data_IF_685222524110
#
_entry.id   IF_685222524110
#
_cell.length_a   1.000
_cell.length_b   1.000
_cell.length_c   1.000
_cell.angle_alpha   90.00
_cell.angle_beta   90.00
_cell.angle_gamma   90.00
#
_symmetry.space_group_name_H-M   'P 1'
#
loop_
_entity.id
_entity.type
_entity.pdbx_description
1 polymer ?
#
# COMPACT_ATOMS: atom_id res chain seq x y z
N UNK A 1 -0.05 -61.96 -20.48
CA UNK A 1 0.73 -63.30 -21.32
C UNK A 1 1.03 -62.31 -22.26
N UNK A 2 2.29 -62.74 -22.97
CA UNK A 2 3.71 -62.82 -22.79
C UNK A 2 4.46 -61.86 -23.57
N UNK A 3 5.46 -61.29 -23.06
CA UNK A 3 7.13 -60.93 -23.10
C UNK A 3 7.59 -61.98 -23.90
N UNK A 4 9.27 -61.10 -24.59
CA UNK A 4 10.13 -60.84 -23.66
C UNK A 4 11.05 -60.36 -25.08
N UNK A 5 11.64 -59.24 -24.84
CA UNK A 5 13.50 -59.58 -24.69
C UNK A 5 14.05 -60.56 -25.39
N UNK A 6 15.26 -60.67 -26.21
CA UNK A 6 17.04 -59.65 -25.37
C UNK A 6 18.10 -59.66 -26.29
N UNK A 7 18.80 -59.18 -26.57
CA UNK A 7 20.32 -59.57 -26.35
C UNK A 7 21.09 -58.35 -26.89
N UNK A 8 21.85 -57.49 -26.74
CA UNK A 8 23.43 -57.46 -26.07
C UNK A 8 24.21 -58.61 -26.62
N UNK A 9 25.39 -57.80 -27.99
CA UNK A 9 26.56 -57.46 -27.48
C UNK A 9 27.89 -58.23 -27.99
N UNK A 10 28.85 -58.02 -27.94
CA UNK A 10 30.17 -56.97 -27.16
C UNK A 10 31.31 -56.55 -27.84
N UNK A 11 32.03 -55.79 -27.00
CA UNK A 11 33.89 -55.26 -26.87
C UNK A 11 34.29 -55.26 -28.09
N UNK A 12 35.61 -54.68 -28.03
CA UNK A 12 36.57 -54.26 -27.12
C UNK A 12 37.70 -52.77 -27.76
N UNK A 13 38.90 -52.76 -27.38
CA UNK A 13 39.45 -51.62 -26.24
C UNK A 13 41.26 -50.88 -26.74
N UNK A 14 41.30 -49.80 -26.84
CA UNK A 14 42.65 -49.62 -26.09
C UNK A 14 43.32 -48.29 -26.12
N UNK A 15 43.61 -47.77 -24.71
CA UNK A 15 45.06 -47.08 -24.53
C UNK A 15 44.83 -45.10 -25.09
N UNK A 16 45.20 -44.27 -24.08
CA UNK A 16 46.44 -44.52 -23.40
C UNK A 16 46.22 -43.29 -22.30
N UNK A 17 47.06 -43.29 -20.94
CA UNK A 17 47.53 -42.58 -19.69
C UNK A 17 48.09 -41.15 -19.96
N UNK A 18 47.61 -40.40 -18.60
CA UNK A 18 48.43 -39.52 -17.97
C UNK A 18 47.75 -38.69 -17.21
N UNK A 19 46.98 -39.23 -15.53
CA UNK A 19 48.09 -38.78 -14.40
C UNK A 19 47.96 -37.62 -14.02
N UNK A 20 47.58 -37.67 -12.56
CA UNK A 20 47.47 -36.05 -11.92
C UNK A 20 46.71 -36.22 -10.79
N UNK A 21 47.44 -37.29 -9.79
CA UNK A 21 47.67 -37.02 -8.26
C UNK A 21 46.54 -36.95 -7.26
N UNK A 22 45.77 -37.57 -6.93
CA UNK A 22 44.81 -37.45 -5.40
C UNK A 22 45.98 -36.82 -3.92
N UNK A 23 45.18 -36.09 -3.41
CA UNK A 23 45.51 -36.35 -2.19
C UNK A 23 44.91 -35.04 -1.16
N UNK A 24 44.05 -34.94 -0.10
CA UNK A 24 43.50 -35.65 0.72
C UNK A 24 41.90 -35.42 0.63
N UNK A 25 41.30 -35.77 1.59
CA UNK A 25 39.67 -35.59 2.11
C UNK A 25 39.98 -34.67 2.72
N UNK A 26 39.41 -33.41 3.46
CA UNK A 26 38.92 -32.41 4.72
C UNK A 26 37.93 -31.87 4.60
N UNK A 27 37.18 -32.28 5.94
CA UNK A 27 35.49 -31.75 5.65
C UNK A 27 35.12 -30.18 6.24
N UNK A 28 34.17 -29.62 5.76
CA UNK A 28 33.15 -29.26 6.39
C UNK A 28 33.41 -27.38 6.79
N UNK A 29 33.45 -26.38 5.84
CA UNK A 29 32.53 -25.10 6.41
C UNK A 29 33.08 -24.50 5.33
N UNK A 30 32.17 -24.04 4.27
CA UNK A 30 31.83 -22.69 4.21
C UNK A 30 30.82 -22.11 4.10
N UNK A 31 30.59 -21.73 5.91
CA UNK A 31 29.65 -20.78 6.26
C UNK A 31 29.71 -19.11 5.85
N UNK A 32 28.98 -18.43 4.65
CA UNK A 32 29.14 -17.24 4.37
C UNK A 32 28.42 -16.80 5.26
N UNK A 33 29.03 -15.69 6.62
CA UNK A 33 28.14 -15.05 7.02
C UNK A 33 27.90 -13.89 6.96
N UNK A 34 27.28 -13.61 5.67
CA UNK A 34 26.99 -12.26 5.34
C UNK A 34 25.62 -11.62 6.07
N UNK A 35 26.97 -10.98 6.92
CA UNK A 35 26.82 -9.59 8.08
C UNK A 35 25.76 -8.77 7.15
N UNK A 36 24.40 -8.76 7.92
CA UNK A 36 23.58 -7.57 8.08
C UNK A 36 23.83 -5.95 7.67
N UNK A 37 24.19 -5.14 6.66
CA UNK A 37 24.05 -3.90 7.03
C UNK A 37 23.89 -3.33 8.30
N UNK A 38 22.59 -3.87 8.97
CA UNK A 38 22.32 -3.25 10.25
C UNK A 38 23.23 -3.58 11.54
N UNK A 39 23.69 -4.48 11.17
CA UNK A 39 24.80 -5.47 12.42
C UNK A 39 26.34 -4.97 11.76
N UNK A 40 26.76 -4.13 10.48
CA UNK A 40 27.64 -3.77 10.42
C UNK A 40 27.79 -2.01 11.10
N UNK A 41 26.65 -1.73 10.96
CA UNK A 41 26.33 -0.41 11.10
C UNK A 41 26.39 -0.24 13.20
N UNK A 42 25.49 -1.53 13.64
CA UNK A 42 25.79 -1.20 15.12
C UNK A 42 27.23 -1.55 15.45
N UNK A 43 28.09 -2.20 14.76
CA UNK A 43 29.33 -2.36 15.16
C UNK A 43 30.21 -1.20 15.00
N UNK A 44 29.85 -0.65 13.83
CA UNK A 44 31.01 0.40 13.34
C UNK A 44 30.47 1.90 15.00
N UNK A 45 28.85 1.64 15.00
CA UNK A 45 28.23 2.61 16.57
C UNK A 45 29.43 2.53 17.82
N UNK A 46 29.54 0.92 18.07
CA UNK A 46 30.17 0.70 18.77
C UNK A 46 31.66 0.95 18.88
N UNK A 47 32.29 0.77 17.72
CA UNK A 47 33.85 1.11 18.24
C UNK A 47 33.99 2.34 18.48
N UNK A 48 32.96 3.38 17.63
CA UNK A 48 33.70 4.59 17.76
C UNK A 48 32.96 5.32 19.39
N UNK A 49 32.24 4.46 20.39
CA UNK A 49 31.94 5.01 21.31
C UNK A 49 33.40 4.50 22.40
N UNK A 50 34.40 3.53 22.37
CA UNK A 50 35.65 3.29 22.73
C UNK A 50 36.49 4.16 22.84
N UNK A 51 36.45 4.83 22.17
CA UNK A 51 38.19 5.86 21.07
C UNK A 51 37.97 7.44 21.10
N UNK A 52 36.40 7.80 21.76
CA UNK A 52 36.52 9.39 21.84
C UNK A 52 35.64 10.23 23.24
N UNK A 53 36.62 10.22 24.34
CA UNK A 53 36.52 11.01 25.50
C UNK A 53 36.94 12.37 24.46
N UNK A 54 36.15 13.38 24.09
CA UNK A 54 36.28 14.87 24.02
C UNK A 54 36.26 15.47 22.55
N UNK A 55 35.64 14.84 21.50
CA UNK A 55 35.61 15.80 20.31
C UNK A 55 34.48 15.15 19.39
N UNK A 56 33.42 16.14 19.53
CA UNK A 56 31.99 16.46 18.78
C UNK A 56 32.43 15.97 17.46
N UNK A 57 32.24 14.84 16.93
CA UNK A 57 32.02 14.19 16.09
C UNK A 57 31.15 14.98 14.85
N UNK A 58 31.53 15.50 13.61
CA UNK A 58 31.03 16.46 12.93
C UNK A 58 30.92 15.01 11.36
N UNK A 59 30.91 14.33 11.91
CA UNK A 59 31.04 13.11 10.99
C UNK A 59 29.73 11.93 10.44
N UNK A 60 28.46 12.13 10.91
CA UNK A 60 26.98 11.43 10.92
C UNK A 60 26.06 12.10 9.64
N UNK A 61 26.44 13.50 9.02
CA UNK A 61 25.21 14.02 8.24
C UNK A 61 25.27 13.58 7.08
N UNK A 62 26.52 12.66 6.53
CA UNK A 62 26.53 12.28 5.38
C UNK A 62 25.75 10.78 5.37
N UNK A 63 25.35 10.44 6.48
CA UNK A 63 24.65 8.97 6.34
C UNK A 63 23.40 8.65 6.56
N UNK A 64 22.78 10.21 6.36
CA UNK A 64 21.42 10.27 6.57
C UNK A 64 21.34 11.14 5.10
N UNK A 65 19.93 10.31 4.20
CA UNK A 65 20.22 10.77 3.09
C UNK A 65 19.26 12.08 2.99
N UNK A 66 19.78 13.32 2.61
CA UNK A 66 19.12 14.50 2.72
C UNK A 66 17.48 14.30 2.25
N UNK A 67 16.29 15.16 2.83
CA UNK A 67 14.82 15.61 2.13
C UNK A 67 14.95 15.43 0.50
N UNK A 68 14.17 15.21 -0.36
CA UNK A 68 14.52 15.00 -1.30
C UNK A 68 13.08 15.13 -2.18
N UNK A 69 12.43 15.43 -3.11
CA UNK A 69 11.44 15.75 -3.89
C UNK A 69 11.18 14.54 -5.17
N UNK A 70 11.04 13.25 -5.15
CA UNK A 70 10.60 13.01 -6.41
C UNK A 70 9.11 12.48 -7.17
N UNK A 71 8.89 13.58 -8.79
CA UNK A 71 7.97 13.76 -9.18
C UNK A 71 7.68 12.17 -10.36
N UNK A 72 6.88 12.24 -10.37
CA UNK A 72 5.80 10.62 -11.15
C UNK A 72 5.01 11.24 -11.76
N UNK A 73 4.18 11.18 -13.37
CA UNK A 73 3.16 11.35 -14.02
C UNK A 73 2.41 10.26 -14.12
N UNK A 74 1.21 10.47 -14.47
CA UNK A 74 0.23 9.63 -14.63
C UNK A 74 -0.89 10.19 -15.55
N UNK A 75 -1.77 9.70 -15.99
CA UNK A 75 -3.03 9.79 -16.51
C UNK A 75 -3.91 9.15 -16.46
N UNK A 76 -5.16 9.84 -15.64
CA UNK A 76 -6.41 9.27 -15.87
C UNK A 76 -7.58 10.35 -16.09
N UNK A 77 -8.70 9.34 -16.81
CA UNK A 77 -9.50 10.02 -17.24
C UNK A 77 -9.32 11.76 -17.76
N UNK A 78 -8.59 10.90 -18.62
CA UNK A 78 -8.16 12.39 -19.60
C UNK A 78 -7.59 13.50 -18.61
N UNK A 79 -6.99 13.52 -17.66
CA UNK A 79 -6.07 14.18 -16.72
C UNK A 79 -5.36 13.97 -16.55
N UNK A 80 -3.86 14.35 -16.88
CA UNK A 80 -2.32 14.58 -16.05
C UNK A 80 -2.20 14.88 -15.17
N UNK A 81 -1.57 14.10 -14.21
CA UNK A 81 -1.42 13.97 -12.72
C UNK A 81 0.45 13.74 -12.40
N UNK A 82 0.81 15.28 -12.20
CA UNK A 82 1.81 15.01 -11.19
C UNK A 82 2.20 14.57 -9.93
N UNK A 83 2.25 13.89 -9.22
CA UNK A 83 2.21 13.36 -7.86
C UNK A 83 4.27 13.48 -7.29
N UNK A 84 4.28 13.93 -6.25
CA UNK A 84 5.25 14.25 -5.93
C UNK A 84 5.14 13.68 -4.57
N UNK A 85 6.62 12.98 -4.24
CA UNK A 85 7.31 11.77 -3.08
C UNK A 85 7.90 12.53 -2.39
N UNK A 86 7.65 13.10 -1.35
CA UNK A 86 8.69 13.50 -0.34
C UNK A 86 9.56 12.30 0.51
N UNK A 87 10.75 11.77 -0.01
CA UNK A 87 11.67 11.21 1.16
C UNK A 87 12.48 11.70 1.85
N UNK A 88 13.19 10.89 3.02
CA UNK A 88 14.10 11.34 3.74
C UNK A 88 13.50 12.12 5.16
N UNK A 89 11.88 12.40 4.55
CA UNK A 89 11.30 12.78 5.99
C UNK A 89 10.62 11.61 7.14
N UNK A 90 9.79 12.32 7.97
CA UNK A 90 9.10 11.31 9.18
C UNK A 90 7.81 10.60 8.19
N UNK A 91 7.72 10.79 6.68
CA UNK A 91 6.40 10.59 6.09
C UNK A 91 6.84 9.05 5.90
N UNK A 92 7.54 8.07 6.13
CA UNK A 92 7.77 6.90 5.93
C UNK A 92 7.28 6.35 5.11
N UNK A 93 5.68 5.49 5.13
CA UNK A 93 4.86 4.54 4.08
C UNK A 93 4.29 5.72 3.19
N UNK A 94 3.93 6.86 3.66
CA UNK A 94 2.96 7.74 3.21
C UNK A 94 3.57 8.64 1.82
N UNK A 95 4.79 8.23 2.10
CA UNK A 95 5.81 9.21 0.49
C UNK A 95 5.73 7.98 -0.20
N UNK A 96 4.71 6.91 -0.47
CA UNK A 96 4.94 6.07 -1.58
C UNK A 96 3.36 5.96 -2.38
N UNK A 97 3.37 6.28 -3.92
CA UNK A 97 2.39 5.89 -4.53
C UNK A 97 2.53 4.81 -4.44
N UNK A 98 1.02 3.86 -4.07
CA UNK A 98 0.51 2.40 -3.62
C UNK A 98 -0.22 1.66 -5.28
N UNK A 99 0.10 0.97 -5.53
CA UNK A 99 -0.37 0.39 -6.54
C UNK A 99 -1.62 -0.27 -6.65
N UNK A 100 -2.26 -0.14 -4.81
CA UNK A 100 -4.01 -0.14 -5.20
C UNK A 100 -4.63 1.35 -5.58
N UNK A 101 -3.68 2.41 -5.10
CA UNK A 101 -4.45 3.64 -5.54
C UNK A 101 -4.30 3.90 -6.71
N UNK A 102 -3.53 3.48 -7.52
CA UNK A 102 -3.44 3.63 -9.06
C UNK A 102 -4.42 2.51 -9.81
N UNK A 103 -5.23 1.23 -8.96
CA UNK A 103 -5.62 0.10 -9.39
C UNK A 103 -7.25 0.98 -9.53
N UNK A 104 -7.33 1.82 -8.14
CA UNK A 104 -8.74 2.46 -7.68
C UNK A 104 -8.58 3.81 -8.97
N UNK A 105 -7.71 4.17 -9.32
CA UNK A 105 -7.76 5.79 -10.39
C UNK A 105 -8.07 4.90 -11.75
N UNK A 106 -7.56 3.69 -11.76
CA UNK A 106 -7.90 2.66 -13.37
C UNK A 106 -9.56 2.61 -13.34
N UNK A 107 -9.86 2.22 -12.13
CA UNK A 107 -11.14 1.28 -11.79
C UNK A 107 -12.26 2.53 -11.90
N UNK A 108 -11.74 4.32 -11.63
CA UNK A 108 -12.59 5.10 -11.82
C UNK A 108 -13.17 5.32 -13.08
N UNK A 109 -11.90 5.12 -13.74
CA UNK A 109 -11.82 5.36 -15.25
C UNK A 109 -12.44 4.74 -16.33
N UNK A 110 -12.53 3.39 -16.24
CA UNK A 110 -13.18 1.99 -16.62
C UNK A 110 -14.24 2.32 -16.40
N UNK A 111 -14.99 2.36 -15.21
CA UNK A 111 -16.49 2.56 -14.88
C UNK A 111 -17.16 3.67 -15.16
N UNK A 112 -16.68 4.69 -15.48
CA UNK A 112 -16.76 5.97 -15.93
C UNK A 112 -17.88 7.13 -14.26
N UNK A 113 -16.69 6.22 -13.33
CA UNK A 113 -17.29 6.84 -11.98
C UNK A 113 -17.57 8.42 -11.96
N UNK A 114 -18.37 9.32 -11.63
CA UNK A 114 -18.73 10.46 -11.97
C UNK A 114 -18.71 11.10 -10.39
N UNK A 115 -18.25 11.96 -9.98
CA UNK A 115 -18.43 12.44 -8.61
C UNK A 115 -18.80 13.99 -8.45
N UNK A 116 -19.37 13.74 -9.61
CA UNK A 116 -20.49 15.46 -10.12
C UNK A 116 -21.28 16.02 -9.00
N UNK A 117 -20.99 16.98 -8.19
CA UNK A 117 -22.04 17.49 -7.26
C UNK A 117 -21.90 16.29 -5.70
N UNK A 118 -20.93 15.81 -5.58
CA UNK A 118 -20.67 14.66 -4.34
C UNK A 118 -20.00 14.71 -3.27
N UNK A 119 -20.14 15.03 -2.36
CA UNK A 119 -19.62 15.12 -0.84
C UNK A 119 -18.38 13.92 -0.88
N UNK A 120 -17.47 13.74 -0.94
CA UNK A 120 -16.19 12.53 -0.60
C UNK A 120 -15.36 12.91 0.38
N UNK A 121 -15.25 11.59 0.88
CA UNK A 121 -14.09 11.86 1.96
C UNK A 121 -13.11 10.82 1.39
N UNK A 122 -11.32 10.92 1.49
CA UNK A 122 -10.66 9.85 1.33
C UNK A 122 -9.88 9.68 2.49
N UNK A 123 -9.86 8.41 2.51
CA UNK A 123 -9.10 8.17 4.21
C UNK A 123 -7.61 7.65 3.84
N UNK A 124 -6.88 8.31 4.80
CA UNK A 124 -5.29 7.44 4.56
C UNK A 124 -4.90 8.39 3.01
N UNK A 125 -5.04 9.36 2.58
CA UNK A 125 -4.46 9.95 1.29
C UNK A 125 -3.14 9.70 0.74
N UNK A 126 -2.14 9.50 1.82
CA UNK A 126 -0.52 9.67 1.59
C UNK A 126 -0.43 10.61 0.29
N UNK A 127 -0.21 10.34 -1.07
CA UNK A 127 0.61 11.69 -2.27
C UNK A 127 -1.19 12.56 -2.40
N UNK A 128 -2.58 11.95 -1.91
CA UNK A 128 -3.62 12.11 -2.20
C UNK A 128 -3.99 11.84 -3.53
N UNK A 129 -3.38 11.26 -4.63
CA UNK A 129 -3.66 10.71 -6.11
C UNK A 129 -4.88 10.27 -6.20
N UNK A 130 -5.70 9.27 -5.28
CA UNK A 130 -7.15 9.66 -5.70
C UNK A 130 -7.96 10.11 -5.12
N UNK A 131 -8.13 11.17 -4.76
CA UNK A 131 -8.26 12.10 -3.76
C UNK A 131 -8.67 13.46 -4.84
N UNK A 132 -7.46 13.48 -5.29
CA UNK A 132 -7.01 14.51 -6.26
C UNK A 132 -8.19 14.18 -7.38
N UNK A 133 -7.61 12.81 -7.88
CA UNK A 133 -8.85 12.33 -9.23
C UNK A 133 -10.21 12.86 -8.92
N UNK A 134 -10.23 12.54 -7.71
CA UNK A 134 -11.78 12.46 -7.16
C UNK A 134 -12.46 14.42 -7.45
N UNK A 135 -11.90 15.25 -7.04
CA UNK A 135 -11.85 16.39 -7.21
C UNK A 135 -11.54 17.06 -8.96
N UNK A 136 -10.91 15.91 -9.81
CA UNK A 136 -10.87 16.67 -10.99
C UNK A 136 -12.20 15.79 -11.69
N UNK A 137 -12.94 14.54 -11.24
CA UNK A 137 -13.90 14.01 -11.33
C UNK A 137 -15.16 14.92 -10.69
N UNK A 138 -15.05 16.03 -10.32
CA UNK A 138 -16.40 17.18 -9.85
C UNK A 138 -16.79 16.59 -8.16
N UNK A 139 -16.18 16.15 -7.93
CA UNK A 139 -16.34 15.75 -6.59
C UNK A 139 -16.08 17.06 -5.74
N UNK A 140 -16.86 17.18 -4.21
CA UNK A 140 -16.18 18.24 -2.89
C UNK A 140 -15.64 17.00 -1.97
N UNK A 141 -14.18 17.22 -2.21
CA UNK A 141 -13.23 15.99 -1.53
C UNK A 141 -12.78 16.87 -0.42
N UNK A 142 -12.72 16.12 0.55
CA UNK A 142 -12.02 16.44 2.13
C UNK A 142 -11.05 15.03 2.02
N UNK A 143 -9.77 15.32 1.45
CA UNK A 143 -8.48 14.60 1.53
C UNK A 143 -8.26 14.05 2.95
N UNK A 144 -7.73 13.25 3.60
CA UNK A 144 -7.34 13.11 5.33
C UNK A 144 -6.10 12.22 5.05
N UNK A 145 -5.18 12.65 5.41
CA UNK A 145 -4.00 11.28 6.44
C UNK A 145 -3.44 12.40 7.83
N UNK A 146 -2.81 11.51 8.17
CA UNK A 146 -2.09 12.15 9.60
C UNK A 146 -1.04 13.84 9.15
N UNK A 147 -1.49 14.51 10.51
CA UNK A 147 -0.92 16.05 10.43
C UNK A 147 0.48 15.60 9.51
N UNK A 148 1.37 15.15 9.73
CA UNK A 148 2.21 15.04 9.51
C UNK A 148 2.72 15.06 7.51
N UNK A 149 2.17 14.42 6.94
CA UNK A 149 1.34 13.73 5.95
C UNK A 149 0.65 15.10 4.89
N UNK A 150 -0.15 15.67 5.52
CA UNK A 150 -0.69 17.46 5.06
C UNK A 150 0.13 17.77 4.09
N UNK A 151 1.26 18.60 4.44
CA UNK A 151 2.29 18.82 3.29
C UNK A 151 2.32 18.23 1.95
N UNK A 152 2.98 16.90 2.03
CA UNK A 152 2.73 16.24 0.65
C UNK A 152 1.44 16.31 -0.08
N UNK A 153 0.28 16.72 0.42
CA UNK A 153 -1.00 16.30 -0.37
C UNK A 153 -1.22 17.77 -0.75
N UNK A 154 -1.10 18.76 0.23
CA UNK A 154 -1.06 20.39 -0.39
C UNK A 154 -0.25 20.62 -1.41
N UNK A 155 0.89 19.88 -1.54
CA UNK A 155 1.72 20.15 -2.28
C UNK A 155 1.07 19.54 -3.93
N UNK A 156 0.84 18.39 -3.69
CA UNK A 156 0.14 17.00 -4.95
C UNK A 156 -1.08 18.06 -5.24
N UNK A 157 -2.22 18.54 -4.70
CA UNK A 157 -3.57 19.61 -4.17
C UNK A 157 -3.16 20.28 -5.42
N UNK A 158 -2.07 21.50 -5.02
CA UNK A 158 -1.82 22.89 -5.87
C UNK A 158 -0.69 22.49 -7.38
N UNK A 159 -0.58 21.62 -7.53
CA UNK A 159 -0.47 21.26 -8.75
C UNK A 159 -0.73 20.79 -9.45
N UNK A 160 -1.87 20.01 -8.85
CA UNK A 160 -2.99 18.96 -10.04
C UNK A 160 -4.15 19.27 -10.40
N UNK A 161 -4.81 20.25 -9.12
CA UNK A 161 -6.31 20.95 -9.38
C UNK A 161 -6.61 22.23 -10.00
N UNK A 162 -6.60 22.58 -10.75
CA UNK A 162 -6.74 23.57 -11.32
C UNK A 162 -7.65 24.86 -10.47
N UNK A 163 -7.31 26.04 -10.63
CA UNK A 163 -7.20 27.30 -9.35
C UNK A 163 -8.84 27.43 -9.05
N UNK A 164 -9.59 27.69 -10.12
CA UNK A 164 -11.32 27.69 -10.32
C UNK A 164 -11.85 26.05 -9.53
N UNK A 165 -11.22 25.31 -9.26
CA UNK A 165 -11.67 23.43 -8.73
C UNK A 165 -10.89 23.76 -7.24
N UNK A 166 -9.89 24.63 -6.89
CA UNK A 166 -9.47 24.16 -5.47
C UNK A 166 -10.36 24.16 -4.48
N UNK A 167 -11.12 25.34 -5.05
CA UNK A 167 -12.00 25.18 -3.50
C UNK A 167 -12.95 24.19 -3.35
N UNK A 168 -13.63 23.01 -3.87
CA UNK A 168 -13.64 21.69 -3.91
C UNK A 168 -13.03 20.66 -3.33
N UNK A 169 -11.59 21.20 -2.64
CA UNK A 169 -10.52 20.41 -2.10
C UNK A 169 -10.29 20.85 -0.89
N UNK A 170 -10.51 20.54 0.03
CA UNK A 170 -9.96 20.94 1.18
C UNK A 170 -9.30 19.35 2.31
N UNK A 171 -7.49 19.82 2.49
CA UNK A 171 -6.90 18.86 3.25
C UNK A 171 -6.77 19.02 4.44
N UNK A 172 -6.96 17.78 5.61
CA UNK A 172 -7.11 17.84 6.96
C UNK A 172 -6.93 17.11 7.72
N UNK A 173 -6.36 16.93 8.82
CA UNK A 173 -5.67 16.07 9.49
C UNK A 173 -6.82 15.24 9.86
N UNK A 174 -6.66 13.36 9.84
CA UNK A 174 -7.56 12.65 10.95
C UNK A 174 -7.20 11.29 10.75
N UNK A 175 -6.98 10.79 12.43
CA UNK A 175 -6.54 9.91 12.60
C UNK A 175 -7.89 8.79 13.04
N UNK A 176 -7.45 7.61 12.71
CA UNK A 176 -8.65 6.68 12.45
C UNK A 176 -8.86 6.17 13.94
N UNK A 177 -10.36 6.25 14.31
CA UNK A 177 -10.37 6.13 15.77
C UNK A 177 -9.90 6.97 16.88
N UNK A 178 -9.61 8.21 16.54
CA UNK A 178 -9.84 9.43 17.46
C UNK A 178 -10.20 10.63 16.45
N UNK A 179 -10.04 11.00 15.59
CA UNK A 179 -10.17 12.40 15.10
C UNK A 179 -11.57 12.38 14.15
N UNK A 180 -12.57 11.21 13.73
CA UNK A 180 -13.48 10.91 13.10
C UNK A 180 -14.91 11.52 13.91
N UNK A 181 -14.94 11.45 14.69
CA UNK A 181 -15.78 12.48 15.38
C UNK A 181 -16.13 13.87 14.84
N UNK A 182 -15.17 14.16 14.84
CA UNK A 182 -15.04 15.74 14.26
C UNK A 182 -15.67 16.15 13.06
N UNK A 183 -15.82 15.16 12.08
CA UNK A 183 -15.98 14.99 10.86
C UNK A 183 -17.36 14.66 10.63
N UNK A 184 -18.24 15.61 9.30
CA UNK A 184 -19.63 15.48 9.53
C UNK A 184 -19.91 13.82 8.32
N UNK A 185 -20.88 13.25 8.89
CA UNK A 185 -21.53 11.90 8.11
C UNK A 185 -22.05 12.15 7.17
N UNK A 186 -22.26 12.68 6.52
CA UNK A 186 -23.32 12.91 5.46
C UNK A 186 -22.42 12.87 3.84
N UNK A 187 -21.32 12.26 3.96
CA UNK A 187 -20.38 12.04 3.05
C UNK A 187 -21.56 10.75 1.89
N UNK A 188 -21.46 11.57 0.44
CA UNK A 188 -21.88 10.28 -0.45
C UNK A 188 -20.93 9.19 -1.07
N UNK A 189 -19.41 9.69 -0.56
CA UNK A 189 -18.23 7.96 -1.27
C UNK A 189 -17.54 8.92 -0.33
N UNK A 190 -16.90 7.78 0.57
CA UNK A 190 -15.87 7.14 1.23
C UNK A 190 -14.57 6.42 0.45
N UNK A 191 -13.61 6.74 0.30
CA UNK A 191 -12.67 6.45 -0.69
C UNK A 191 -11.12 5.55 0.13
N UNK A 192 -10.27 4.93 -0.12
CA UNK A 192 -9.18 4.11 0.42
C UNK A 192 -8.63 3.51 -0.63
N UNK A 193 -7.44 3.64 -0.29
CA UNK A 193 -6.26 3.17 -1.13
C UNK A 193 -5.30 2.55 -0.08
N UNK A 194 -4.88 0.84 -0.14
CA UNK A 194 -4.07 0.05 0.54
C UNK A 194 -3.95 0.95 2.00
N UNK A 195 -5.12 1.30 2.75
CA UNK A 195 -4.69 1.60 4.32
C UNK A 195 -5.46 0.34 4.94
N UNK A 196 -5.83 -0.59 4.71
CA UNK A 196 -6.00 -1.88 4.82
C UNK A 196 -3.97 -3.05 4.97
N UNK A 197 -3.54 -1.94 5.58
CA UNK A 197 -1.73 -2.81 5.70
C UNK A 197 -1.62 -3.63 7.47
N UNK A 198 -2.28 -3.25 8.43
CA UNK A 198 -1.99 -4.17 9.49
C UNK A 198 -2.73 -4.03 10.55
N UNK A 199 -2.71 -5.67 11.23
CA UNK A 199 -4.12 -5.42 11.64
C UNK A 199 -4.24 -5.34 13.14
N UNK A 200 -3.36 -3.87 13.50
CA UNK A 200 -3.48 -3.38 14.83
C UNK A 200 -4.24 -2.17 14.41
N UNK A 201 -4.60 -1.95 13.15
CA UNK A 201 -4.95 -0.58 12.79
C UNK A 201 -6.65 -0.64 12.98
N UNK A 202 -6.76 -2.05 12.18
CA UNK A 202 -7.89 -2.42 11.97
C UNK A 202 -9.41 -2.38 12.70
N UNK A 203 -9.45 -2.24 14.37
CA UNK A 203 -9.96 -1.29 15.06
C UNK A 203 -10.93 0.27 14.87
N UNK A 204 -9.72 0.52 14.50
CA UNK A 204 -9.77 1.86 14.15
C UNK A 204 -10.34 2.59 13.49
N UNK A 205 -9.55 1.70 11.91
CA UNK A 205 -10.04 1.71 10.77
C UNK A 205 -11.82 1.72 10.67
N UNK A 206 -12.13 0.61 11.17
CA UNK A 206 -13.30 -0.10 11.06
C UNK A 206 -14.67 0.78 11.83
N UNK A 207 -13.83 1.20 13.28
CA UNK A 207 -14.70 2.11 14.24
C UNK A 207 -15.21 3.59 13.45
N UNK A 208 -13.77 3.97 12.52
CA UNK A 208 -14.18 5.29 11.25
C UNK A 208 -14.51 5.35 10.24
N UNK A 209 -14.53 4.00 9.74
CA UNK A 209 -15.64 3.78 8.63
C UNK A 209 -17.05 3.41 9.42
N UNK A 210 -17.26 3.01 10.58
CA UNK A 210 -18.58 2.84 10.89
C UNK A 210 -19.63 3.94 11.21
N UNK A 211 -18.36 5.55 12.25
CA UNK A 211 -18.95 6.42 12.46
C UNK A 211 -19.31 7.26 11.27
N UNK A 212 -18.45 7.20 10.17
CA UNK A 212 -18.52 7.95 8.95
C UNK A 212 -19.95 7.76 7.50
N UNK A 213 -19.58 6.49 7.58
CA UNK A 213 -21.20 5.67 6.96
C UNK A 213 -22.15 6.21 7.45
N UNK A 214 -23.06 6.83 6.49
CA UNK A 214 -24.62 6.86 6.24
C UNK A 214 -25.28 5.78 5.45
N UNK A 215 -26.70 5.95 5.58
CA UNK A 215 -27.03 4.61 5.17
C UNK A 215 -27.19 4.96 3.48
N UNK A 216 -26.76 6.13 3.12
CA UNK A 216 -26.45 6.02 1.61
C UNK A 216 -25.10 6.28 1.06
N UNK A 217 -24.30 6.52 1.94
CA UNK A 217 -23.11 6.15 1.73
C UNK A 217 -22.42 5.05 0.95
N UNK A 218 -21.52 5.22 -0.02
CA UNK A 218 -20.65 4.10 -0.87
C UNK A 218 -19.29 4.01 -0.44
N UNK A 219 -18.61 3.52 0.34
CA UNK A 219 -17.45 3.27 0.39
C UNK A 219 -16.84 2.63 -0.80
N UNK A 220 -15.62 2.98 -1.27
CA UNK A 220 -14.67 2.27 -2.18
C UNK A 220 -13.13 1.97 -1.57
N UNK A 221 -13.10 0.82 -1.16
CA UNK A 221 -11.19 0.38 -1.00
C UNK A 221 -10.74 -0.66 -1.72
N UNK A 222 -9.83 0.12 -2.36
CA UNK A 222 -8.87 -0.93 -3.17
C UNK A 222 -7.74 -0.76 -1.82
N UNK A 223 -7.05 -2.77 -1.67
CA UNK A 223 -6.41 -3.17 -1.32
C UNK A 223 -5.24 -4.44 -2.30
N UNK A 224 -4.29 -4.36 -1.69
CA UNK A 224 -3.20 -5.27 -2.14
C UNK A 224 -3.32 -6.34 -0.77
N UNK A 225 -4.33 -7.64 -1.11
CA UNK A 225 -4.56 -8.53 -0.42
C UNK A 225 -2.95 -8.95 0.15
N UNK A 226 -2.36 -9.39 1.33
CA UNK A 226 -1.42 -10.02 1.66
C UNK A 226 -1.77 -10.93 2.70
N UNK A 227 -1.33 -12.40 3.00
CA UNK A 227 -1.55 -13.25 3.65
C UNK A 227 -0.75 -13.03 5.42
N UNK A 228 0.37 -12.00 5.13
CA UNK A 228 0.67 -12.07 6.83
C UNK A 228 0.11 -10.67 7.29
N UNK A 229 -0.77 -9.94 6.75
CA UNK A 229 -1.26 -8.71 7.63
C UNK A 229 -2.98 -8.68 8.11
N UNK A 230 -3.44 -9.94 7.41
CA UNK A 230 -4.88 -10.27 7.87
C UNK A 230 -5.66 -9.21 7.14
N UNK A 231 -5.29 -9.11 6.21
CA UNK A 231 -5.94 -8.58 4.87
C UNK A 231 -7.39 -9.08 4.25
N UNK A 232 -7.22 -10.32 4.15
CA UNK A 232 -8.60 -11.08 3.44
C UNK A 232 -9.25 -11.18 4.61
N UNK A 233 -9.20 -11.48 5.76
CA UNK A 233 -10.29 -11.75 6.59
C UNK A 233 -10.69 -10.33 7.45
N UNK A 234 -9.63 -9.38 7.12
CA UNK A 234 -10.60 -7.79 7.34
C UNK A 234 -12.11 -7.40 5.74
N UNK A 235 -11.85 -7.84 4.92
CA UNK A 235 -12.58 -7.69 4.27
C UNK A 235 -13.38 -8.90 3.67
N UNK A 236 -12.89 -9.97 3.91
CA UNK A 236 -14.16 -11.51 3.76
C UNK A 236 -14.91 -12.20 5.06
N UNK A 237 -14.62 -11.41 6.48
CA UNK A 237 -15.00 -12.17 7.67
C UNK A 237 -15.53 -10.33 8.43
N UNK A 238 -14.45 -9.70 8.62
CA UNK A 238 -14.72 -8.58 9.60
C UNK A 238 -15.67 -7.59 8.93
N UNK A 239 -15.75 -6.71 7.66
CA UNK A 239 -16.41 -5.84 7.09
C UNK A 239 -17.66 -6.19 6.41
N UNK A 240 -17.62 -7.67 6.21
CA UNK A 240 -19.07 -8.28 6.18
C UNK A 240 -20.27 -8.34 7.34
N UNK A 241 -19.43 -8.37 8.44
CA UNK A 241 -20.80 -8.14 9.48
C UNK A 241 -21.46 -6.89 9.98
N UNK A 242 -20.86 -5.84 9.19
CA UNK A 242 -21.23 -4.41 9.35
C UNK A 242 -21.68 -3.87 7.49
N UNK A 243 -20.91 -4.53 6.59
CA UNK A 243 -21.65 -3.70 5.29
C UNK A 243 -21.66 -4.61 4.20
N UNK A 244 -22.69 -4.61 3.57
CA UNK A 244 -22.87 -5.30 2.37
C UNK A 244 -21.58 -5.41 1.52
N UNK A 245 -20.43 -6.35 1.17
CA UNK A 245 -19.29 -5.97 0.86
C UNK A 245 -18.85 -6.62 -0.51
N UNK A 246 -19.42 -5.87 -1.75
CA UNK A 246 -19.08 -6.50 -3.35
C UNK A 246 -17.55 -5.88 -3.85
N UNK A 247 -17.19 -7.04 -4.24
CA UNK A 247 -15.75 -7.37 -5.22
C UNK A 247 -15.88 -6.85 -6.01
N UNK A 248 -15.42 -5.57 -6.86
CA UNK A 248 -16.08 -4.64 -8.05
C UNK A 248 -15.23 -4.78 -9.09
N UNK A 249 -14.13 -5.37 -8.92
CA UNK A 249 -13.03 -5.23 -9.53
C UNK A 249 -11.41 -5.76 -9.06
N UNK A 250 -11.02 -6.95 -9.52
CA UNK A 250 -9.57 -7.64 -9.15
C UNK A 250 -8.57 -7.66 -10.36
N UNK A 251 -7.06 -7.48 -10.10
CA UNK A 251 -5.64 -7.63 -10.72
C UNK A 251 -5.29 -8.32 -10.22
N UNK A 252 -5.25 -9.57 -10.74
CA UNK A 252 -5.06 -11.17 -10.36
C UNK A 252 -3.50 -10.94 -10.01
N UNK A 253 -1.74 -10.58 -11.15
CA UNK A 253 -1.32 -10.60 -10.99
C UNK A 253 -0.44 -9.66 -9.87
N UNK A 254 -1.45 -8.72 -9.18
CA UNK A 254 -0.85 -7.74 -8.82
C UNK A 254 -1.65 -8.32 -7.22
N UNK A 255 -2.97 -8.89 -6.92
CA UNK A 255 -3.33 -9.82 -6.39
C UNK A 255 -3.59 -8.39 -5.22
N UNK A 256 -4.61 -7.60 -5.97
CA UNK A 256 -5.29 -6.32 -5.76
C UNK A 256 -6.38 -5.99 -6.10
N UNK A 257 -7.02 -6.02 -5.07
CA UNK A 257 -9.09 -5.73 -5.16
C UNK A 257 -9.67 -4.17 -4.81
N UNK A 258 -10.50 -4.12 -5.47
CA UNK A 258 -11.43 -2.83 -5.28
C UNK A 258 -12.76 -3.94 -4.87
N UNK A 259 -12.79 -3.12 -3.54
CA UNK A 259 -14.77 -3.17 -2.46
C UNK A 259 -15.60 -1.87 -2.77
N UNK A 260 -16.40 -2.13 -3.33
CA UNK A 260 -17.65 -1.47 -2.53
C UNK A 260 -18.63 -1.70 -1.66
N UNK A 261 -18.53 -0.66 -0.89
CA UNK A 261 -19.22 -1.67 0.26
C UNK A 261 -20.33 -0.10 0.38
N UNK A 262 -21.41 -0.84 1.38
CA UNK A 262 -22.56 -0.09 1.33
C UNK A 262 -23.14 -0.38 3.37
N UNK A 263 -23.61 0.16 3.74
CA UNK A 263 -24.49 -0.12 5.19
C UNK A 263 -24.83 -1.10 5.08
N UNK A 264 -25.01 -2.36 6.02
CA UNK A 264 -26.44 -2.96 6.32
C UNK A 264 -28.09 -2.11 6.14
N UNK A 265 -28.92 -2.31 5.80
CA UNK A 265 -29.84 -2.14 5.99
C UNK A 265 -29.82 -2.64 7.29
N UNK A 266 -30.64 -2.20 8.68
CA UNK A 266 -31.47 -3.03 9.42
C UNK A 266 -32.75 -3.49 8.82
N UNK A 267 -32.31 -5.27 8.67
CA UNK A 267 -33.22 -6.04 8.04
C UNK A 267 -35.36 -5.52 9.13
N UNK A 268 -35.74 -5.02 8.35
CA UNK A 268 -37.20 -4.39 8.61
C UNK A 268 -38.16 -5.47 8.71
N UNK A 269 -37.89 -6.05 10.71
CA UNK A 269 -38.83 -7.35 10.51
C UNK A 269 -39.90 -7.61 9.90
N UNK A 270 -40.64 -6.56 9.03
CA UNK A 270 -41.50 -6.84 8.34
C UNK A 270 -41.25 -7.39 6.61
N UNK A 271 -40.45 -7.79 6.61
CA UNK A 271 -40.19 -8.42 5.55
C UNK A 271 -40.13 -9.70 5.74
N UNK A 272 -39.75 -10.82 6.61
CA UNK A 272 -39.40 -11.63 7.40
C UNK A 272 -41.33 -12.61 7.63
N UNK A 273 -42.04 -11.77 7.33
CA UNK A 273 -43.28 -12.02 7.75
C UNK A 273 -44.16 -11.64 6.58
N UNK A 274 -44.14 -11.38 5.55
CA UNK A 274 -45.15 -11.67 4.08
C UNK A 274 -44.54 -13.04 3.28
#
# INVERSE_FOLDING_TARGET
>A
MRQAHSSQAPTDPSRSRASGQNLPNDEKTATSNRESFKERFKRMVKLQCQENTGRTSQTIEWLFPQPFISEKQFQFCGHILNIARFFGGDLGFSASIWDAALVLCRYFEQEKISFTGKKVLELGSGTGIVGILAVLLGGDVTITDKDNVLSQIEHNVSANIPADCRHRSKVCALSWGKDHINFPTDYDFILGADIVYTSLIYPLLLKTLLHLCYESTIIYLSTKLRRGNHSISFHEELLPKYFNCELVHRVEDKNINVYKLSKLNPVTIDDALM
#
